data_IF_941179673819
#
_entry.id   IF_941179673819
#
_cell.length_a   1.000
_cell.length_b   1.000
_cell.length_c   1.000
_cell.angle_alpha   90.00
_cell.angle_beta   90.00
_cell.angle_gamma   90.00
#
_symmetry.space_group_name_H-M   'P 1'
#
loop_
_entity.id
_entity.type
_entity.pdbx_description
1 polymer ?
#
# COMPACT_ATOMS: atom_id res chain seq x y z
N UNK A 1 -9.83 11.94 6.71
CA UNK A 1 -10.06 10.93 4.91
C UNK A 1 -11.39 10.24 5.62
N UNK A 2 -12.50 11.20 5.41
CA UNK A 2 -13.91 10.80 6.07
C UNK A 2 -14.60 9.42 6.09
N UNK A 3 -14.70 8.63 4.93
CA UNK A 3 -15.18 7.29 4.42
C UNK A 3 -14.13 6.67 3.41
N UNK A 4 -12.78 7.06 3.52
CA UNK A 4 -11.65 6.70 2.58
C UNK A 4 -10.92 5.78 3.46
N UNK A 5 -10.64 4.65 2.95
CA UNK A 5 -9.45 3.82 3.42
C UNK A 5 -8.38 3.92 2.84
N UNK A 6 -7.09 3.48 3.07
CA UNK A 6 -5.79 3.76 2.61
C UNK A 6 -4.98 1.82 2.94
N UNK A 7 -5.06 1.59 2.13
CA UNK A 7 -4.69 -0.16 2.31
C UNK A 7 -3.47 -0.38 1.45
N UNK A 8 -2.56 -1.21 1.89
CA UNK A 8 -1.30 -1.41 0.92
C UNK A 8 -1.31 -2.76 1.31
N UNK A 9 -1.47 -3.08 -0.40
CA UNK A 9 -1.13 -4.89 -0.41
C UNK A 9 0.33 -5.46 -0.37
N UNK A 10 0.62 -6.97 -0.54
CA UNK A 10 1.72 -6.99 -0.58
C UNK A 10 2.71 -7.06 -2.09
N UNK A 11 1.68 -6.65 -2.96
CA UNK A 11 2.75 -6.81 -4.37
C UNK A 11 2.97 -4.86 -4.74
N UNK A 12 3.09 -4.74 -3.30
CA UNK A 12 3.51 -3.27 -3.48
C UNK A 12 3.06 -1.88 -3.88
N UNK A 13 1.28 -1.58 -3.49
CA UNK A 13 0.69 -0.92 -4.38
C UNK A 13 -0.31 -0.54 -3.14
N UNK A 14 -0.52 0.63 -3.22
CA UNK A 14 -1.62 1.30 -2.29
C UNK A 14 -2.61 2.16 -3.25
N UNK A 15 -3.96 1.58 -2.34
CA UNK A 15 -5.44 1.76 -2.51
C UNK A 15 -6.07 2.37 -1.84
N UNK A 16 -6.77 2.97 -2.69
CA UNK A 16 -7.72 3.57 -1.67
C UNK A 16 -9.13 3.12 -2.06
N UNK A 17 -9.99 3.01 -1.28
CA UNK A 17 -11.25 2.58 -1.27
C UNK A 17 -12.20 2.84 0.12
N UNK A 18 -14.06 2.41 -0.38
CA UNK A 18 -14.53 2.36 0.50
C UNK A 18 -14.71 0.82 1.13
N UNK A 19 -15.06 0.85 2.71
CA UNK A 19 -15.75 -0.40 3.24
C UNK A 19 -17.04 0.11 3.71
N UNK A 20 -18.09 -0.68 3.18
CA UNK A 20 -19.33 -1.12 3.63
C UNK A 20 -19.32 -2.36 4.18
N UNK A 21 -20.84 -2.92 4.46
CA UNK A 21 -21.42 -3.94 4.93
C UNK A 21 -21.32 -4.70 3.52
N UNK A 22 -22.31 -3.84 2.40
CA UNK A 22 -22.06 -4.59 0.96
C UNK A 22 -20.92 -4.95 0.79
N UNK A 23 -19.73 -4.55 1.10
CA UNK A 23 -18.02 -4.89 0.39
C UNK A 23 -17.98 -3.60 0.13
N UNK A 24 -16.31 -3.72 -0.46
CA UNK A 24 -15.53 -3.30 -1.32
C UNK A 24 -15.45 -2.57 -2.30
N UNK A 25 -15.59 -1.27 -1.96
CA UNK A 25 -15.81 0.01 -3.27
C UNK A 25 -13.88 0.57 -3.73
N UNK A 26 -13.08 0.18 -4.76
CA UNK A 26 -12.07 0.79 -5.17
C UNK A 26 -12.33 2.23 -5.94
N UNK A 27 -11.43 2.85 -5.09
CA UNK A 27 -11.63 4.60 -6.00
C UNK A 27 -10.34 4.43 -7.07
N UNK A 28 -8.99 4.20 -6.29
CA UNK A 28 -8.02 4.45 -6.84
C UNK A 28 -6.73 3.43 -6.35
N UNK A 29 -5.78 3.16 -6.95
CA UNK A 29 -4.55 2.47 -6.99
C UNK A 29 -3.59 3.33 -7.56
N UNK A 30 -2.40 2.68 -7.15
CA UNK A 30 -1.32 2.95 -7.29
C UNK A 30 0.10 2.11 -6.71
N UNK A 31 1.08 1.65 -8.07
CA UNK A 31 2.02 1.30 -7.56
C UNK A 31 3.30 2.06 -6.92
N UNK A 32 3.53 2.02 -5.42
CA UNK A 32 4.48 2.76 -4.51
C UNK A 32 5.97 1.62 -4.63
N UNK A 33 5.92 0.81 -4.45
CA UNK A 33 7.21 -0.30 -4.86
C UNK A 33 7.58 -1.56 -5.24
N UNK A 34 8.32 -2.03 -5.61
CA UNK A 34 7.95 -3.21 -6.35
C UNK A 34 8.08 -4.32 -4.87
N UNK A 35 7.27 -5.39 -5.16
CA UNK A 35 7.62 -6.58 -3.97
C UNK A 35 9.05 -7.27 -4.97
N UNK A 36 9.86 -7.57 -3.41
CA UNK A 36 11.12 -8.24 -4.01
C UNK A 36 11.02 -9.63 -3.41
N UNK A 37 10.72 -9.49 -1.83
CA UNK A 37 10.66 -10.73 -1.27
C UNK A 37 10.36 -11.96 -1.13
N UNK A 38 11.03 -13.26 -1.26
CA UNK A 38 10.53 -14.55 -1.15
C UNK A 38 9.75 -15.35 -0.47
N UNK A 39 8.64 -15.08 -0.25
CA UNK A 39 7.41 -15.78 0.53
C UNK A 39 7.81 -17.39 0.92
N UNK A 40 7.86 -18.22 1.93
CA UNK A 40 8.45 -19.27 2.52
C UNK A 40 7.34 -20.14 1.59
N UNK A 41 6.29 -20.18 1.86
CA UNK A 41 4.73 -21.26 1.28
C UNK A 41 3.97 -20.87 -0.42
N UNK A 42 5.03 -19.85 -0.93
CA UNK A 42 3.74 -19.66 -2.18
C UNK A 42 4.72 -19.38 -2.96
N UNK A 43 4.02 -18.90 -4.04
CA UNK A 43 4.86 -18.60 -5.71
C UNK A 43 5.05 -16.92 -5.54
N UNK A 44 5.89 -16.12 -6.24
CA UNK A 44 5.59 -14.46 -6.32
C UNK A 44 6.23 -13.99 -5.10
N UNK A 45 6.72 -12.99 -5.76
CA UNK A 45 7.71 -11.95 -4.58
C UNK A 45 6.24 -10.97 -3.90
N UNK A 46 6.63 -10.44 -2.40
CA UNK A 46 6.16 -9.86 -1.38
C UNK A 46 6.65 -8.60 -0.81
N UNK A 47 5.79 -7.68 -0.60
CA UNK A 47 6.21 -5.97 0.00
C UNK A 47 5.77 -6.69 1.53
N UNK A 48 7.06 -7.41 2.06
CA UNK A 48 6.57 -7.54 3.35
C UNK A 48 6.66 -6.78 4.32
N UNK A 49 6.94 -5.50 4.57
CA UNK A 49 6.94 -4.70 5.67
C UNK A 49 5.65 -3.85 5.18
N UNK A 50 5.02 -3.57 6.72
CA UNK A 50 3.83 -2.45 6.25
C UNK A 50 4.40 -1.35 6.41
N UNK A 51 3.87 -0.37 5.68
CA UNK A 51 3.85 0.85 5.69
C UNK A 51 3.78 1.47 6.98
N UNK A 52 4.57 2.77 7.08
CA UNK A 52 4.32 3.87 8.11
C UNK A 52 3.18 5.29 6.96
N UNK A 53 2.30 4.94 7.98
CA UNK A 53 1.83 6.73 7.54
C UNK A 53 2.19 7.70 8.52
N UNK A 54 2.72 8.89 8.00
CA UNK A 54 2.65 9.71 8.84
C UNK A 54 2.85 11.06 8.61
N UNK A 55 2.88 12.44 8.70
CA UNK A 55 3.10 13.63 8.35
C UNK A 55 2.52 13.62 6.66
N UNK A 56 1.77 13.30 6.77
CA UNK A 56 0.46 13.07 4.98
C UNK A 56 1.37 12.27 4.06
N UNK A 57 2.19 11.73 4.53
CA UNK A 57 3.02 11.08 3.37
C UNK A 57 2.62 8.97 3.79
N UNK A 58 3.18 8.15 2.65
CA UNK A 58 3.39 7.13 3.34
C UNK A 58 4.86 6.65 3.02
N UNK A 59 5.43 6.07 3.88
CA UNK A 59 7.02 5.63 4.04
C UNK A 59 6.85 3.97 3.89
N UNK A 60 7.18 3.25 2.77
CA UNK A 60 7.29 2.14 2.61
C UNK A 60 8.78 1.25 2.30
N UNK A 61 9.09 0.26 2.70
CA UNK A 61 10.24 -0.37 1.95
C UNK A 61 9.80 -1.52 1.65
N UNK A 62 11.21 -2.15 0.58
CA UNK A 62 11.56 -3.62 0.23
C UNK A 62 12.73 -3.65 0.24
N UNK A 63 13.40 -5.16 -0.15
CA UNK A 63 14.95 -5.46 0.04
C UNK A 63 15.78 -4.44 -0.68
N UNK A 64 15.60 -3.48 -1.50
CA UNK A 64 16.01 -2.78 -2.23
C UNK A 64 16.03 -1.29 -1.98
N UNK A 65 15.39 -0.54 -1.22
CA UNK A 65 14.77 0.88 -1.51
C UNK A 65 13.87 0.97 0.25
N UNK A 66 13.90 2.46 0.32
CA UNK A 66 12.71 2.98 1.28
C UNK A 66 12.47 3.97 0.03
N UNK A 67 11.38 4.13 0.70
CA UNK A 67 10.54 5.46 -0.77
C UNK A 67 9.79 6.28 0.61
N UNK A 68 8.87 7.38 0.00
CA UNK A 68 8.37 8.50 0.62
C UNK A 68 7.18 9.01 -0.35
N UNK A 69 5.90 8.77 -0.18
CA UNK A 69 5.30 9.37 -1.20
C UNK A 69 4.25 10.50 -0.71
N UNK A 70 3.76 11.32 -0.78
CA UNK A 70 3.39 12.40 -0.34
C UNK A 70 2.10 12.14 -0.63
N UNK A 71 0.83 12.16 0.15
CA UNK A 71 -0.35 12.07 0.79
C UNK A 71 -1.34 13.23 0.49
N UNK A 72 -0.36 14.26 0.43
CA UNK A 72 -1.10 15.66 0.37
C UNK A 72 -2.06 15.66 -0.99
N UNK A 73 -3.72 16.28 -1.07
CA UNK A 73 -3.99 17.48 -1.88
C UNK A 73 -3.33 18.08 -2.53
N UNK A 74 -2.96 18.23 -3.59
CA UNK A 74 -2.78 19.79 -4.39
C UNK A 74 -3.65 20.68 -3.81
#
# INVERSE_FOLDING_TARGET
NGDRWFMFNEHGELIIGKLSPDGFTEIDRTSVLNATSDPRYREGKVAWSHPAYAYKHIFARNDDRIVCGSLAKE
#
